data_IF_009035105081
#
_entry.id   IF_009035105081
#
_cell.length_a   1.000
_cell.length_b   1.000
_cell.length_c   1.000
_cell.angle_alpha   90.00
_cell.angle_beta   90.00
_cell.angle_gamma   90.00
#
_symmetry.space_group_name_H-M   'P 1'
#
loop_
_entity.id
_entity.type
_entity.pdbx_description
1 polymer ?
#
# COMPACT_ATOMS: atom_id res chain seq x y z
N UNK A 1 43.76 39.72 -21.24
CA UNK A 1 45.27 39.10 -21.32
C UNK A 1 45.75 40.43 -21.75
N UNK A 2 46.85 40.76 -20.54
CA UNK A 2 47.60 41.57 -20.75
C UNK A 2 49.00 41.20 -21.87
N UNK A 3 49.28 42.17 -22.50
CA UNK A 3 50.12 41.63 -23.44
C UNK A 3 51.52 41.82 -22.70
N UNK A 4 52.55 40.70 -22.85
CA UNK A 4 54.16 40.33 -22.66
C UNK A 4 54.76 41.65 -22.74
N UNK A 5 55.52 42.19 -21.64
CA UNK A 5 56.14 43.37 -21.71
C UNK A 5 57.33 43.29 -22.80
N UNK A 6 57.57 42.63 -23.67
CA UNK A 6 58.58 42.23 -24.75
C UNK A 6 57.43 42.81 -26.20
N UNK A 7 56.48 42.11 -26.25
CA UNK A 7 55.83 42.64 -27.30
C UNK A 7 55.38 44.56 -27.38
N UNK A 8 54.96 45.01 -26.00
CA UNK A 8 54.81 46.10 -26.20
C UNK A 8 56.10 47.13 -26.93
N UNK A 9 56.99 46.47 -26.73
CA UNK A 9 58.13 47.77 -26.92
C UNK A 9 58.17 47.72 -28.17
N UNK A 10 58.11 46.68 -29.10
CA UNK A 10 58.18 46.69 -30.68
C UNK A 10 56.86 47.29 -31.29
N UNK A 11 55.76 47.62 -30.71
CA UNK A 11 54.74 48.65 -31.08
C UNK A 11 54.96 49.90 -31.44
N UNK A 12 54.97 50.31 -32.17
CA UNK A 12 54.73 52.09 -32.73
C UNK A 12 54.43 52.85 -31.26
N UNK A 13 55.12 54.01 -30.84
CA UNK A 13 55.49 54.64 -30.18
C UNK A 13 54.05 55.09 -29.54
N UNK A 14 53.07 55.48 -30.69
CA UNK A 14 51.92 55.92 -30.47
C UNK A 14 50.55 55.24 -30.27
N UNK A 15 51.27 53.83 -30.64
CA UNK A 15 50.46 52.61 -30.84
C UNK A 15 50.64 52.23 -28.80
N UNK A 16 51.93 52.49 -28.42
CA UNK A 16 51.64 51.94 -26.88
C UNK A 16 51.72 53.02 -26.05
N UNK A 17 51.42 54.34 -26.28
CA UNK A 17 51.10 55.34 -25.71
C UNK A 17 49.49 55.33 -25.48
N UNK A 18 49.10 54.82 -26.56
CA UNK A 18 47.48 54.18 -26.56
C UNK A 18 46.55 53.12 -25.72
N UNK A 19 47.63 52.38 -25.50
CA UNK A 19 47.13 51.19 -24.86
C UNK A 19 47.53 51.37 -23.27
N UNK A 20 48.79 52.10 -23.25
CA UNK A 20 48.88 52.48 -21.46
C UNK A 20 48.12 53.29 -21.30
N UNK A 21 47.25 54.50 -22.08
CA UNK A 21 46.37 54.98 -21.49
C UNK A 21 44.57 54.51 -21.18
N UNK A 22 44.67 53.38 -22.54
CA UNK A 22 43.28 52.68 -22.01
C UNK A 22 43.51 51.66 -20.71
N UNK A 23 44.88 51.36 -20.42
CA UNK A 23 44.84 50.29 -19.28
C UNK A 23 45.04 51.31 -18.13
N UNK A 24 45.36 52.31 -18.45
CA UNK A 24 44.74 53.36 -16.63
C UNK A 24 43.80 53.68 -16.75
N UNK A 25 42.89 53.89 -18.06
CA UNK A 25 41.23 53.91 -17.74
C UNK A 25 41.10 52.88 -17.34
N UNK A 26 41.33 51.66 -17.63
CA UNK A 26 40.48 50.67 -17.23
C UNK A 26 40.95 49.97 -15.52
N UNK A 27 42.02 50.55 -15.78
CA UNK A 27 42.48 50.69 -13.93
C UNK A 27 41.76 51.25 -12.94
N UNK A 28 41.82 52.26 -13.59
CA UNK A 28 40.27 53.34 -12.98
C UNK A 28 39.32 53.49 -12.68
N UNK A 29 38.50 52.67 -13.82
CA UNK A 29 37.26 51.85 -13.81
C UNK A 29 37.00 50.43 -12.54
N UNK A 30 38.49 50.09 -12.74
CA UNK A 30 37.82 48.60 -11.95
C UNK A 30 37.59 48.74 -10.37
N UNK A 31 37.42 49.90 -9.64
CA UNK A 31 37.10 49.74 -8.13
C UNK A 31 35.75 50.51 -8.19
N UNK A 32 35.19 50.97 -9.32
CA UNK A 32 33.82 51.24 -9.88
C UNK A 32 33.12 49.99 -9.92
N UNK A 33 33.57 49.68 -10.94
CA UNK A 33 33.55 47.58 -11.49
C UNK A 33 32.96 47.07 -10.20
N UNK A 34 33.68 46.87 -9.31
CA UNK A 34 33.75 46.05 -7.97
C UNK A 34 33.17 46.55 -6.70
N UNK A 35 32.88 48.06 -6.52
CA UNK A 35 31.27 48.56 -5.97
C UNK A 35 30.36 48.25 -6.53
N UNK A 36 29.82 48.37 -8.16
CA UNK A 36 28.46 47.62 -8.58
C UNK A 36 28.50 46.17 -8.50
N UNK A 37 29.85 45.61 -8.70
CA UNK A 37 29.71 43.81 -8.56
C UNK A 37 28.81 43.43 -6.79
N UNK A 38 29.76 44.36 -5.96
CA UNK A 38 28.96 44.49 -4.53
C UNK A 38 27.83 44.91 -3.88
N UNK A 39 26.93 46.04 -4.98
CA UNK A 39 26.36 46.16 -4.81
C UNK A 39 24.89 45.19 -5.82
N UNK A 40 25.35 44.51 -6.64
CA UNK A 40 24.48 43.39 -7.35
C UNK A 40 24.25 42.29 -6.65
N UNK A 41 25.76 41.91 -6.04
CA UNK A 41 25.21 40.59 -5.09
C UNK A 41 24.21 40.69 -4.02
N UNK A 42 24.70 42.11 -3.17
CA UNK A 42 23.48 42.62 -1.84
C UNK A 42 22.38 42.52 -2.91
N UNK A 43 22.01 42.98 -3.65
CA UNK A 43 20.89 43.34 -4.02
C UNK A 43 20.11 42.11 -4.60
N UNK A 44 21.11 41.21 -5.57
CA UNK A 44 20.30 39.74 -5.67
C UNK A 44 19.96 38.71 -4.63
N UNK A 45 21.18 38.98 -3.44
CA UNK A 45 20.68 38.37 -1.94
C UNK A 45 19.19 38.67 -1.79
N UNK A 46 18.84 39.63 -1.42
CA UNK A 46 17.82 40.76 -0.67
C UNK A 46 16.38 40.51 -1.83
N UNK A 47 16.67 40.36 -3.19
CA UNK A 47 15.61 39.34 -4.38
C UNK A 47 15.03 38.07 -3.57
N UNK A 48 16.41 37.20 -3.61
CA UNK A 48 16.07 35.84 -3.20
C UNK A 48 15.05 36.13 -2.14
N UNK A 49 15.47 36.68 -1.01
CA UNK A 49 15.10 36.61 0.42
C UNK A 49 13.83 37.18 0.20
N UNK A 50 13.34 37.74 -0.43
CA UNK A 50 12.28 38.53 -0.81
C UNK A 50 11.14 37.70 -1.38
N UNK A 51 11.58 37.10 -2.82
CA UNK A 51 10.49 36.33 -3.26
C UNK A 51 10.68 34.92 -2.46
N UNK A 52 11.10 34.21 -1.70
CA UNK A 52 11.06 33.06 -0.61
C UNK A 52 10.29 34.10 0.40
N UNK A 53 10.18 34.81 1.42
CA UNK A 53 8.66 35.92 1.82
C UNK A 53 7.73 35.85 1.44
N UNK A 54 7.70 36.18 0.02
CA UNK A 54 6.31 36.26 -0.71
C UNK A 54 5.76 34.72 -1.19
N UNK A 55 6.42 33.83 -1.64
CA UNK A 55 6.20 32.47 -1.50
C UNK A 55 5.42 31.85 -0.28
N UNK A 56 6.26 32.08 0.77
CA UNK A 56 5.80 31.23 1.94
C UNK A 56 4.36 32.23 2.12
N UNK A 57 4.36 33.27 1.91
CA UNK A 57 3.13 34.84 2.32
C UNK A 57 1.71 34.09 1.44
N UNK A 58 2.30 33.70 0.42
CA UNK A 58 1.67 33.18 -1.12
C UNK A 58 0.55 31.12 -0.60
N UNK A 59 1.60 30.76 -0.21
CA UNK A 59 1.14 29.81 0.49
C UNK A 59 0.36 29.97 1.71
N UNK A 60 0.66 30.74 3.22
CA UNK A 60 0.02 30.96 3.96
C UNK A 60 -1.20 31.53 3.73
N UNK A 61 -1.63 32.30 2.37
CA UNK A 61 -2.71 33.24 1.92
C UNK A 61 -3.76 32.24 1.32
N UNK A 62 -3.38 31.15 0.28
CA UNK A 62 -3.75 30.99 -1.04
C UNK A 62 -3.87 29.23 -0.84
N UNK A 63 -2.72 28.76 0.06
CA UNK A 63 -2.98 27.24 0.22
C UNK A 63 -3.51 27.22 1.30
N UNK A 64 -4.16 26.24 1.80
CA UNK A 64 -4.94 25.42 2.92
C UNK A 64 -4.25 25.20 3.85
N UNK A 65 -4.60 25.42 5.03
CA UNK A 65 -3.90 25.64 6.69
C UNK A 65 -4.48 24.50 6.98
N UNK A 66 -5.09 23.72 6.51
CA UNK A 66 -5.63 22.28 7.09
C UNK A 66 -5.81 20.98 6.30
N UNK A 67 -5.66 20.05 6.10
CA UNK A 67 -5.89 18.64 5.47
C UNK A 67 -7.05 18.08 5.22
N UNK A 68 -8.44 19.29 5.63
CA UNK A 68 -9.53 19.02 5.04
C UNK A 68 -9.87 18.56 3.57
N UNK A 69 -9.98 17.32 3.80
CA UNK A 69 -10.37 16.79 1.88
C UNK A 69 -11.55 17.29 1.51
N UNK A 70 -10.82 17.96 -0.04
CA UNK A 70 -11.91 18.12 -0.69
C UNK A 70 -13.18 16.98 -0.97
N UNK A 71 -14.50 17.61 -1.00
CA UNK A 71 -15.33 16.81 -1.50
C UNK A 71 -14.69 15.90 -3.00
N UNK A 72 -14.06 16.35 -3.52
CA UNK A 72 -12.97 15.68 -5.08
C UNK A 72 -12.29 14.47 -4.56
N UNK A 73 -11.99 14.35 -3.14
CA UNK A 73 -11.24 13.78 -2.44
C UNK A 73 -12.11 12.92 -2.27
N UNK A 74 -13.09 12.80 -1.99
CA UNK A 74 -14.04 11.77 -1.33
C UNK A 74 -14.66 10.72 -2.72
N UNK A 75 -14.34 11.89 -4.06
CA UNK A 75 -14.77 10.95 -5.19
C UNK A 75 -13.64 10.41 -5.38
N UNK A 76 -12.28 10.64 -5.09
CA UNK A 76 -11.63 9.60 -5.95
C UNK A 76 -11.98 8.14 -5.66
N UNK A 77 -12.66 7.76 -4.63
CA UNK A 77 -13.40 6.41 -3.92
C UNK A 77 -14.63 6.31 -5.19
N UNK A 78 -14.92 7.03 -5.69
CA UNK A 78 -16.35 6.91 -7.05
C UNK A 78 -15.78 6.22 -8.05
N UNK A 79 -14.33 5.64 -8.35
CA UNK A 79 -13.60 4.98 -9.43
C UNK A 79 -14.86 4.17 -10.40
N UNK A 80 -15.71 3.35 -9.48
CA UNK A 80 -16.20 2.56 -9.85
C UNK A 80 -17.87 2.87 -10.67
N UNK A 81 -18.35 3.86 -10.11
CA UNK A 81 -19.40 5.16 -11.05
C UNK A 81 -18.94 5.86 -12.06
N UNK A 82 -18.04 6.75 -12.01
CA UNK A 82 -17.16 6.83 -12.71
C UNK A 82 -16.58 6.68 -14.02
N UNK A 83 -15.88 5.07 -14.18
CA UNK A 83 -15.69 4.38 -14.95
C UNK A 83 -16.71 4.05 -15.73
N UNK A 84 -17.98 3.65 -15.11
CA UNK A 84 -19.42 3.19 -15.48
C UNK A 84 -19.72 4.02 -16.53
N UNK A 85 -19.88 5.44 -16.12
CA UNK A 85 -20.28 6.51 -17.26
C UNK A 85 -18.94 7.15 -17.96
N UNK A 86 -18.39 6.64 -17.75
CA UNK A 86 -17.00 7.49 -19.65
C UNK A 86 -17.21 5.47 -19.98
N UNK A 87 -17.62 4.78 -19.49
CA UNK A 87 -17.80 3.73 -20.89
C UNK A 87 -18.98 3.60 -21.61
N UNK A 88 -20.26 4.06 -20.93
CA UNK A 88 -21.19 4.22 -21.69
C UNK A 88 -21.01 5.47 -22.85
N UNK A 89 -20.39 6.39 -22.12
CA UNK A 89 -20.29 7.60 -23.39
C UNK A 89 -19.58 7.29 -24.18
N UNK A 90 -18.42 5.77 -24.21
CA UNK A 90 -17.73 5.66 -25.13
C UNK A 90 -18.32 4.54 -26.45
N UNK A 91 -19.19 3.86 -25.66
CA UNK A 91 -20.08 2.78 -26.22
C UNK A 91 -21.16 3.28 -27.16
N UNK A 92 -21.70 4.25 -27.05
CA UNK A 92 -22.87 4.94 -28.20
C UNK A 92 -22.11 5.61 -29.69
N UNK A 93 -21.01 4.77 -30.49
CA UNK A 93 -21.80 5.15 -32.17
C UNK A 93 -21.08 4.12 -32.54
N UNK A 94 -21.51 3.10 -32.89
CA UNK A 94 -21.45 2.75 -34.52
C UNK A 94 -22.84 1.34 -34.41
N UNK A 95 -24.23 2.07 -35.23
CA UNK A 95 -25.14 0.95 -35.70
C UNK A 95 -23.93 1.27 -37.40
N UNK A 96 -24.27 0.21 -38.39
CA UNK A 96 -24.42 0.43 -39.37
C UNK A 96 -25.10 1.08 -40.57
N UNK A 97 -24.95 2.03 -40.76
CA UNK A 97 -25.70 2.48 -41.86
C UNK A 97 -24.97 2.72 -43.37
N UNK A 98 -25.44 2.66 -44.05
CA UNK A 98 -24.98 1.93 -45.63
C UNK A 98 -24.64 3.19 -46.61
N UNK A 99 -23.27 3.16 -47.36
CA UNK A 99 -23.17 4.23 -48.72
C UNK A 99 -22.06 4.97 -48.53
N UNK A 100 -21.21 4.58 -50.31
CA UNK A 100 -19.87 6.05 -49.72
C UNK A 100 -18.70 6.06 -49.18
N UNK A 101 -17.87 5.69 -50.67
CA UNK A 101 -16.01 5.45 -50.75
C UNK A 101 -15.55 5.67 -49.60
N UNK A 102 -14.08 4.68 -50.24
CA UNK A 102 -13.08 4.58 -49.61
C UNK A 102 -12.15 5.83 -49.52
N UNK A 103 -11.79 6.30 -48.39
CA UNK A 103 -10.29 7.14 -48.19
C UNK A 103 -9.55 6.37 -47.19
N UNK A 104 -8.12 5.55 -47.73
CA UNK A 104 -7.48 5.02 -47.36
C UNK A 104 -6.88 5.92 -46.37
N UNK A 105 -7.04 5.90 -45.20
CA UNK A 105 -5.96 6.41 -43.66
C UNK A 105 -5.23 5.55 -43.07
N UNK A 106 -3.45 5.92 -43.23
CA UNK A 106 -2.62 4.90 -42.63
C UNK A 106 -2.83 4.48 -41.40
N UNK A 107 -2.57 3.72 -41.20
CA UNK A 107 -2.47 2.30 -40.03
C UNK A 107 -1.71 3.05 -38.45
N UNK A 108 -2.94 3.60 -37.70
CA UNK A 108 -2.63 3.77 -36.58
C UNK A 108 -1.98 2.07 -35.49
N UNK A 109 -1.57 1.90 -34.83
CA UNK A 109 -1.20 1.12 -33.98
C UNK A 109 -2.38 1.16 -32.79
N UNK A 110 -3.32 1.18 -32.65
CA UNK A 110 -4.21 1.19 -31.12
C UNK A 110 -3.30 -0.27 -30.35
N UNK A 111 -3.32 0.35 -29.53
CA UNK A 111 -2.67 -0.78 -28.49
C UNK A 111 -4.22 -1.42 -27.84
N UNK A 112 -4.25 -2.75 -28.09
CA UNK A 112 -5.47 -3.62 -27.27
C UNK A 112 -5.32 -3.28 -25.87
N UNK A 113 -6.97 -2.69 -25.63
CA UNK A 113 -6.77 -2.89 -23.99
C UNK A 113 -7.53 -3.84 -24.21
N UNK A 114 -7.07 -5.04 -23.99
CA UNK A 114 -7.35 -6.37 -23.33
C UNK A 114 -7.18 -6.40 -21.89
N UNK A 115 -8.55 -7.01 -21.42
CA UNK A 115 -8.07 -7.65 -19.98
C UNK A 115 -7.04 -8.52 -19.95
N UNK A 116 -5.90 -8.04 -18.62
CA UNK A 116 -4.57 -9.02 -18.48
C UNK A 116 -5.15 -10.47 -18.05
N UNK A 117 -4.67 -11.78 -18.70
CA UNK A 117 -4.87 -12.74 -18.42
C UNK A 117 -4.54 -13.22 -16.95
N UNK A 118 -5.08 -13.95 -16.13
CA UNK A 118 -4.74 -14.83 -14.77
C UNK A 118 -3.68 -14.74 -14.65
N UNK A 119 -3.15 -15.13 -13.91
CA UNK A 119 -1.28 -15.36 -13.50
C UNK A 119 -1.14 -16.96 -14.03
N UNK A 120 -0.41 -17.13 -14.84
CA UNK A 120 -0.51 -18.36 -15.53
C UNK A 120 0.47 -19.58 -14.05
N UNK A 121 0.94 -19.12 -12.83
CA UNK A 121 1.37 -19.62 -11.64
C UNK A 121 -0.59 -19.97 -10.66
N UNK A 122 -0.83 -19.72 -11.16
CA UNK A 122 -2.64 -20.55 -10.36
C UNK A 122 -3.14 -21.55 -11.10
N UNK A 123 -3.40 -22.58 -10.35
CA UNK A 123 -4.08 -23.85 -10.92
C UNK A 123 -4.97 -23.61 -11.18
N UNK A 124 -4.99 -24.30 -12.33
CA UNK A 124 -6.32 -24.41 -13.73
C UNK A 124 -6.72 -25.93 -12.91
N UNK A 125 -8.20 -26.03 -13.00
CA UNK A 125 -9.11 -27.33 -13.36
C UNK A 125 -9.84 -26.89 -14.40
N UNK A 126 -10.17 -28.09 -15.44
CA UNK A 126 -10.69 -28.15 -16.89
C UNK A 126 -12.06 -28.60 -16.92
N UNK A 127 -13.32 -27.76 -16.86
CA UNK A 127 -14.09 -28.34 -17.14
C UNK A 127 -15.03 -28.48 -18.43
N UNK A 128 -14.69 -29.73 -19.13
CA UNK A 128 -15.39 -29.61 -20.44
C UNK A 128 -16.74 -29.88 -20.66
N UNK A 129 -17.24 -28.70 -21.10
CA UNK A 129 -18.73 -28.59 -21.30
C UNK A 129 -18.97 -28.99 -23.15
N UNK A 130 -19.05 -30.78 -23.25
CA UNK A 130 -19.85 -31.11 -24.77
C UNK A 130 -21.00 -31.15 -24.78
N UNK A 131 -21.36 -30.82 -25.87
CA UNK A 131 -22.77 -31.21 -26.83
C UNK A 131 -22.67 -32.86 -26.93
N UNK A 132 -24.57 -33.28 -26.45
CA UNK A 132 -24.61 -34.81 -26.50
C UNK A 132 -24.13 -35.17 -28.32
N UNK A 133 -23.65 -36.48 -28.13
CA UNK A 133 -23.83 -37.46 -29.46
C UNK A 133 -24.74 -37.28 -30.35
N UNK A 134 -26.42 -37.20 -29.90
CA UNK A 134 -27.02 -37.09 -30.76
C UNK A 134 -27.30 -35.45 -31.15
N UNK A 135 -27.05 -34.57 -30.55
CA UNK A 135 -26.58 -33.22 -31.02
C UNK A 135 -25.43 -33.42 -32.05
N UNK A 136 -24.29 -34.25 -32.10
CA UNK A 136 -23.29 -34.00 -33.06
C UNK A 136 -23.64 -34.45 -33.86
N UNK A 137 -24.80 -35.39 -34.25
CA UNK A 137 -25.09 -35.26 -35.64
C UNK A 137 -25.90 -34.36 -35.95
N UNK A 138 -25.52 -34.23 -37.63
CA UNK A 138 -25.77 -33.11 -38.19
C UNK A 138 -27.21 -34.23 -39.60
N UNK A 139 -28.77 -32.71 -40.11
CA UNK A 139 -29.64 -33.15 -40.15
C UNK A 139 -29.32 -33.84 -41.23
N UNK A 140 -28.42 -33.45 -42.41
CA UNK A 140 -27.43 -34.63 -43.51
C UNK A 140 -27.37 -36.22 -43.40
N UNK A 141 -26.92 -36.58 -42.20
CA UNK A 141 -26.37 -38.02 -41.79
C UNK A 141 -24.53 -37.86 -41.46
N UNK A 142 -24.39 -36.54 -41.23
CA UNK A 142 -22.87 -36.54 -40.93
C UNK A 142 -22.79 -36.41 -39.60
N UNK A 143 -21.51 -36.65 -38.95
CA UNK A 143 -20.91 -36.47 -37.86
C UNK A 143 -20.71 -34.79 -37.91
N UNK A 144 -20.69 -34.56 -36.62
CA UNK A 144 -20.12 -32.92 -36.36
C UNK A 144 -18.64 -33.12 -35.50
N UNK A 145 -17.45 -32.17 -36.52
CA UNK A 145 -16.23 -32.42 -36.14
C UNK A 145 -15.46 -30.98 -35.39
N UNK A 146 -14.96 -31.31 -34.15
CA UNK A 146 -14.72 -30.33 -33.55
C UNK A 146 -13.26 -29.21 -34.15
N UNK A 147 -14.04 -28.05 -34.51
CA UNK A 147 -13.09 -27.34 -34.94
C UNK A 147 -12.45 -26.45 -34.22
N UNK A 148 -12.73 -26.15 -32.89
CA UNK A 148 -11.84 -25.20 -32.39
C UNK A 148 -12.82 -25.03 -31.08
N UNK A 149 -11.98 -24.37 -29.97
CA UNK A 149 -12.73 -24.50 -28.63
C UNK A 149 -12.87 -23.01 -28.32
N UNK A 150 -13.72 -22.23 -27.16
CA UNK A 150 -13.63 -21.17 -26.36
C UNK A 150 -13.85 -21.29 -25.41
N UNK A 151 -11.97 -21.24 -24.91
CA UNK A 151 -11.91 -21.14 -23.06
C UNK A 151 -12.18 -19.96 -22.65
N UNK A 152 -12.65 -19.83 -21.36
CA UNK A 152 -13.19 -19.27 -20.33
C UNK A 152 -12.82 -19.26 -19.19
N UNK A 153 -11.78 -18.68 -18.50
CA UNK A 153 -11.23 -18.41 -17.22
C UNK A 153 -11.46 -17.83 -16.04
N UNK A 154 -12.31 -18.36 -15.30
CA UNK A 154 -12.87 -17.86 -13.97
C UNK A 154 -12.14 -18.10 -12.90
N UNK A 155 -12.03 -17.37 -11.23
CA UNK A 155 -11.37 -17.58 -10.67
C UNK A 155 -12.59 -17.84 -10.05
N UNK A 156 -11.87 -19.06 -9.17
CA UNK A 156 -12.85 -19.75 -8.03
C UNK A 156 -12.06 -19.82 -6.46
N UNK A 157 -12.36 -18.92 -5.30
CA UNK A 157 -11.88 -18.97 -4.38
C UNK A 157 -12.60 -19.77 -3.38
N UNK A 158 -11.98 -20.74 -3.05
CA UNK A 158 -12.01 -21.43 -1.69
C UNK A 158 -12.17 -20.49 -0.03
N UNK A 159 -13.31 -20.41 0.77
CA UNK A 159 -12.71 -19.77 1.47
C UNK A 159 -11.88 -20.36 2.77
N UNK A 160 -11.85 -19.47 4.05
CA UNK A 160 -11.07 -19.81 4.92
C UNK A 160 -11.71 -20.93 5.65
N UNK A 161 -10.96 -22.00 5.56
CA UNK A 161 -11.77 -23.73 6.62
C UNK A 161 -11.29 -23.20 7.91
N UNK A 162 -12.58 -23.50 8.79
CA UNK A 162 -12.15 -23.69 9.85
C UNK A 162 -12.81 -24.99 10.62
N UNK A 163 -12.24 -25.67 11.57
CA UNK A 163 -12.68 -26.97 12.26
C UNK A 163 -12.78 -27.10 13.41
N UNK A 164 -13.25 -27.66 14.48
CA UNK A 164 -12.80 -28.06 15.56
C UNK A 164 -11.94 -29.32 16.27
N UNK A 165 -11.20 -29.14 17.00
CA UNK A 165 -10.46 -30.18 17.84
C UNK A 165 -11.23 -30.55 18.63
N UNK A 166 -11.54 -31.73 18.62
CA UNK A 166 -12.27 -32.47 20.48
C UNK A 166 -11.02 -33.28 21.08
N UNK A 167 -10.66 -32.30 22.08
CA UNK A 167 -9.80 -33.07 23.37
C UNK A 167 -10.55 -34.32 24.18
N UNK A 168 -10.46 -35.23 24.42
CA UNK A 168 -11.82 -35.73 25.55
C UNK A 168 -10.22 -36.53 25.98
N UNK A 169 -11.36 -36.19 27.64
CA UNK A 169 -9.96 -36.76 28.49
C UNK A 169 -10.72 -37.24 29.68
N UNK A 170 -10.78 -38.76 29.31
CA UNK A 170 -11.55 -39.98 29.98
C UNK A 170 -10.83 -39.90 31.71
N UNK A 171 -12.20 -40.40 32.55
CA UNK A 171 -11.84 -40.13 33.94
C UNK A 171 -12.08 -41.63 34.29
N UNK A 172 -10.99 -41.99 34.96
CA UNK A 172 -11.13 -43.46 35.64
C UNK A 172 -11.39 -43.22 37.47
N UNK A 173 -12.23 -44.02 37.98
CA UNK A 173 -12.06 -44.28 39.47
C UNK A 173 -12.25 -45.60 39.50
N UNK A 174 -11.77 -45.88 40.61
CA UNK A 174 -11.60 -47.34 41.55
C UNK A 174 -12.55 -47.55 42.00
N UNK A 175 -13.69 -48.13 41.87
CA UNK A 175 -14.59 -48.84 42.50
C UNK A 175 -15.00 -49.49 44.11
N UNK A 176 -13.76 -50.11 43.92
CA UNK A 176 -13.67 -51.17 45.07
C UNK A 176 -13.42 -50.33 45.75
N UNK A 177 -11.90 -49.44 46.38
CA UNK A 177 -11.89 -49.02 47.28
C UNK A 177 -12.24 -47.28 47.34
N UNK A 178 -12.89 -47.06 46.45
CA UNK A 178 -13.30 -45.92 46.53
C UNK A 178 -12.21 -44.37 46.54
N UNK A 179 -10.58 -45.07 46.18
CA UNK A 179 -9.30 -44.10 46.25
C UNK A 179 -9.17 -44.08 47.69
N UNK A 180 -9.53 -44.88 48.63
CA UNK A 180 -9.54 -45.36 50.06
C UNK A 180 -7.31 -45.52 50.09
N UNK A 181 -7.21 -46.63 49.17
CA UNK A 181 -6.04 -47.36 49.40
C UNK A 181 -4.82 -46.50 48.77
N UNK A 182 -5.14 -45.27 48.20
CA UNK A 182 -4.01 -44.69 47.60
C UNK A 182 -3.99 -43.11 48.39
N UNK A 183 -3.38 -42.60 48.76
CA UNK A 183 -2.95 -41.29 49.89
C UNK A 183 -2.29 -40.15 48.65
N UNK A 184 -1.45 -40.82 48.36
CA UNK A 184 -0.92 -40.08 47.31
C UNK A 184 -1.50 -39.05 45.93
N UNK A 185 -2.66 -40.44 45.45
CA UNK A 185 -3.56 -39.81 43.91
C UNK A 185 -4.19 -39.53 44.33
N UNK A 186 -5.18 -38.83 43.19
CA UNK A 186 -6.79 -38.20 43.44
C UNK A 186 -7.21 -39.91 43.27
N UNK A 187 -9.15 -39.82 43.78
CA UNK A 187 -9.74 -40.99 43.65
C UNK A 187 -10.49 -41.18 41.95
N UNK A 188 -10.14 -39.51 41.51
CA UNK A 188 -10.31 -39.21 40.02
C UNK A 188 -9.45 -39.68 39.28
N UNK A 189 -8.64 -40.27 38.26
CA UNK A 189 -7.33 -39.87 37.88
C UNK A 189 -7.42 -39.46 36.17
N UNK A 190 -7.22 -39.01 35.23
CA UNK A 190 -7.27 -38.35 34.32
C UNK A 190 -5.54 -37.65 33.71
N UNK A 191 -5.75 -37.34 32.76
CA UNK A 191 -4.45 -37.20 31.99
C UNK A 191 -4.45 -35.29 31.89
N UNK A 192 -3.29 -35.12 32.58
CA UNK A 192 -2.73 -34.08 32.66
C UNK A 192 -3.41 -33.09 31.43
N UNK A 193 -3.58 -31.77 31.74
CA UNK A 193 -4.56 -31.03 29.88
C UNK A 193 -2.67 -30.32 29.99
N UNK A 194 -2.72 -29.82 28.62
CA UNK A 194 -1.64 -29.30 28.32
C UNK A 194 -1.98 -27.73 29.10
N UNK A 195 -0.63 -26.63 29.11
CA UNK A 195 -0.90 -25.18 29.23
C UNK A 195 -1.34 -24.56 27.80
N UNK A 196 -2.71 -24.23 27.72
CA UNK A 196 -3.05 -22.99 26.47
C UNK A 196 -2.80 -21.52 26.73
N UNK A 197 -2.32 -21.32 25.94
CA UNK A 197 -2.01 -19.46 26.19
C UNK A 197 -3.26 -19.13 26.72
N UNK A 198 -4.85 -19.19 26.18
CA UNK A 198 -5.65 -18.36 27.29
C UNK A 198 -6.60 -20.03 27.81
N UNK A 199 -6.14 -19.86 29.19
CA UNK A 199 -6.98 -21.46 29.92
C UNK A 199 -8.39 -20.78 29.78
N UNK A 200 -9.03 -22.27 29.59
CA UNK A 200 -10.51 -22.45 29.48
C UNK A 200 -11.22 -21.28 28.45
N UNK A 201 -10.03 -21.21 27.56
CA UNK A 201 -10.94 -20.46 26.37
C UNK A 201 -11.06 -21.58 25.09
N UNK A 202 -12.18 -21.29 24.15
CA UNK A 202 -12.01 -21.86 22.50
C UNK A 202 -10.64 -21.54 22.09
N UNK A 203 -10.01 -20.25 22.47
CA UNK A 203 -9.06 -19.92 21.15
C UNK A 203 -7.61 -20.50 21.10
N UNK A 204 -7.72 -21.13 20.09
CA UNK A 204 -6.00 -21.99 19.67
C UNK A 204 -4.81 -20.72 19.62
N UNK A 205 -3.78 -20.91 19.29
CA UNK A 205 -2.70 -20.13 19.27
C UNK A 205 -2.84 -19.73 17.23
N UNK A 206 -3.87 -20.94 17.22
CA UNK A 206 -4.28 -20.20 15.45
C UNK A 206 -5.19 -19.40 15.09
N UNK A 207 -6.27 -19.72 15.66
CA UNK A 207 -7.43 -18.77 16.08
C UNK A 207 -6.64 -17.37 16.44
N UNK A 208 -6.06 -17.12 17.47
CA UNK A 208 -5.36 -15.64 17.81
C UNK A 208 -4.50 -15.55 17.38
N UNK A 209 -3.40 -15.93 16.37
CA UNK A 209 -2.84 -15.48 15.62
C UNK A 209 -3.58 -15.09 14.23
N UNK A 210 -4.73 -15.81 13.71
CA UNK A 210 -5.63 -15.26 12.83
C UNK A 210 -6.44 -14.43 13.26
N UNK A 211 -6.84 -13.95 14.21
CA UNK A 211 -7.19 -12.86 14.75
C UNK A 211 -6.14 -11.55 14.87
N UNK A 212 -5.45 -11.67 15.14
CA UNK A 212 -4.99 -11.04 15.53
C UNK A 212 -3.85 -9.92 14.29
N UNK A 213 -3.34 -11.28 13.69
CA UNK A 213 -2.59 -10.58 11.71
C UNK A 213 -3.98 -9.38 11.47
N UNK A 214 -5.18 -10.39 11.10
CA UNK A 214 -6.42 -9.39 10.26
C UNK A 214 -6.74 -8.43 11.27
N UNK A 215 -6.36 -8.00 12.29
CA UNK A 215 -6.88 -7.01 13.27
C UNK A 215 -5.55 -5.75 12.96
N UNK A 216 -4.05 -6.38 13.28
CA UNK A 216 -3.28 -5.10 13.36
C UNK A 216 -2.48 -5.13 12.05
N UNK A 217 -2.55 -6.28 11.18
CA UNK A 217 -1.74 -6.52 9.72
C UNK A 217 -2.55 -5.93 8.85
N UNK A 218 -3.88 -6.66 8.82
CA UNK A 218 -5.16 -6.59 7.46
C UNK A 218 -5.54 -4.87 7.81
N UNK A 219 -5.70 -4.57 9.33
CA UNK A 219 -6.20 -3.51 9.75
C UNK A 219 -8.33 -4.20 9.32
N UNK A 220 -8.19 -5.05 9.98
CA UNK A 220 -9.74 -5.80 9.98
C UNK A 220 -10.14 -5.31 11.25
N UNK A 221 -11.29 -4.18 11.27
CA UNK A 221 -11.93 -4.45 12.76
C UNK A 221 -12.45 -5.24 13.13
N UNK A 222 -12.76 -5.65 14.64
CA UNK A 222 -13.15 -6.51 15.32
C UNK A 222 -14.84 -6.68 14.76
N UNK A 223 -15.56 -5.69 14.75
CA UNK A 223 -16.68 -6.36 14.69
C UNK A 223 -17.10 -6.54 12.78
N UNK A 224 -15.98 -6.22 12.29
CA UNK A 224 -16.36 -6.77 10.75
C UNK A 224 -15.68 -8.00 10.86
N UNK A 225 -14.72 -8.95 11.48
CA UNK A 225 -14.27 -10.09 11.91
C UNK A 225 -15.34 -11.09 13.21
N UNK A 226 -16.17 -10.12 13.60
CA UNK A 226 -17.08 -10.94 13.84
C UNK A 226 -18.36 -11.40 13.34
N UNK A 227 -18.59 -10.41 12.13
CA UNK A 227 -19.74 -10.40 10.96
C UNK A 227 -18.97 -12.04 10.08
N UNK A 228 -17.76 -11.62 9.54
CA UNK A 228 -17.34 -12.88 8.92
C UNK A 228 -17.61 -14.26 9.81
N UNK A 229 -16.96 -14.17 11.23
CA UNK A 229 -17.46 -15.67 11.91
C UNK A 229 -18.66 -15.90 11.88
N UNK A 230 -19.51 -15.16 11.69
CA UNK A 230 -20.93 -15.30 11.85
C UNK A 230 -21.33 -15.74 10.57
N UNK A 231 -20.66 -15.04 9.06
CA UNK A 231 -20.90 -15.78 8.04
C UNK A 231 -20.84 -17.00 7.83
N UNK A 232 -19.88 -17.86 9.05
CA UNK A 232 -19.28 -19.30 8.50
C UNK A 232 -19.92 -19.82 9.75
N UNK A 233 -21.25 -19.39 10.44
CA UNK A 233 -21.96 -20.16 11.32
C UNK A 233 -20.78 -19.93 12.61
N UNK A 234 -19.77 -19.35 12.85
CA UNK A 234 -19.03 -19.22 14.50
C UNK A 234 -19.17 -17.94 14.91
N UNK A 235 -19.64 -18.56 16.44
CA UNK A 235 -20.26 -17.18 16.94
C UNK A 235 -18.80 -16.51 17.95
N UNK A 236 -18.22 -15.71 17.60
CA UNK A 236 -16.87 -14.68 18.62
C UNK A 236 -17.81 -13.65 18.14
N UNK A 237 -17.64 -12.91 19.88
CA UNK A 237 -17.79 -11.80 20.26
C UNK A 237 -16.88 -10.49 19.95
N UNK A 238 -17.22 -9.24 19.62
CA UNK A 238 -16.13 -8.25 19.76
C UNK A 238 -15.42 -8.38 21.03
N UNK A 239 -16.31 -8.17 22.11
CA UNK A 239 -16.09 -8.41 22.93
C UNK A 239 -14.53 -9.70 23.67
N UNK A 240 -15.02 -10.75 23.45
CA UNK A 240 -14.15 -11.93 23.19
C UNK A 240 -12.91 -11.61 22.46
N UNK A 241 -12.87 -11.07 21.70
CA UNK A 241 -11.70 -10.96 20.60
C UNK A 241 -10.77 -9.52 21.56
N UNK A 242 -11.46 -9.00 21.78
CA UNK A 242 -10.61 -7.67 22.45
C UNK A 242 -10.34 -8.12 23.56
N UNK A 243 -10.95 -8.71 24.88
CA UNK A 243 -9.96 -9.96 25.50
C UNK A 243 -9.16 -10.42 25.67
N UNK A 244 -9.54 -11.51 24.71
CA UNK A 244 -8.17 -11.96 24.24
C UNK A 244 -6.92 -11.56 23.75
N UNK A 245 -7.47 -10.31 23.02
CA UNK A 245 -5.88 -9.41 22.53
C UNK A 245 -5.15 -9.15 23.46
N UNK A 246 -5.67 -8.44 24.69
CA UNK A 246 -5.49 -7.76 25.90
C UNK A 246 -4.32 -9.20 26.50
N UNK A 247 -4.83 -9.67 26.44
CA UNK A 247 -4.38 -11.30 27.65
C UNK A 247 -3.41 -11.71 26.98
N UNK A 248 -3.16 -11.64 25.56
CA UNK A 248 -1.99 -12.33 24.57
C UNK A 248 -1.01 -11.29 25.05
N UNK A 249 -1.36 -10.06 24.47
CA UNK A 249 -0.66 -8.96 24.51
C UNK A 249 0.45 -9.18 25.75
N UNK A 250 -0.34 -9.09 27.10
CA UNK A 250 0.57 -9.39 28.14
C UNK A 250 1.36 -10.72 28.31
N UNK A 251 1.37 -12.01 27.71
CA UNK A 251 2.04 -12.86 27.26
C UNK A 251 3.28 -13.01 26.13
N UNK A 252 3.13 -11.65 25.22
CA UNK A 252 4.05 -11.27 24.02
C UNK A 252 5.02 -10.24 25.36
N UNK A 253 4.79 -10.02 26.55
CA UNK A 253 5.61 -9.02 26.40
C UNK A 253 7.05 -9.18 26.89
N UNK A 254 7.16 -10.51 26.96
CA UNK A 254 9.17 -10.76 27.13
C UNK A 254 9.58 -10.72 25.30
N UNK A 255 8.98 -11.12 24.41
CA UNK A 255 8.98 -11.02 23.24
C UNK A 255 9.40 -9.14 22.80
N UNK A 256 8.24 -8.23 22.97
CA UNK A 256 8.18 -6.93 23.14
C UNK A 256 9.75 -6.47 23.83
N UNK A 257 9.70 -6.87 24.77
CA UNK A 257 11.01 -5.98 25.60
C UNK A 257 12.47 -6.94 24.82
N UNK A 258 12.44 -8.00 24.46
CA UNK A 258 13.82 -8.41 23.66
C UNK A 258 13.95 -7.65 22.10
N UNK A 259 12.62 -7.38 21.63
CA UNK A 259 12.76 -6.45 20.36
C UNK A 259 12.84 -5.27 20.60
N UNK A 260 12.95 -4.67 22.38
CA UNK A 260 13.20 -3.21 22.84
C UNK A 260 14.65 -3.19 22.86
N UNK A 261 15.24 -4.45 23.53
CA UNK A 261 16.83 -4.62 23.50
C UNK A 261 17.94 -4.55 22.22
N UNK A 262 16.56 -5.41 21.13
CA UNK A 262 17.64 -5.51 20.25
C UNK A 262 17.60 -3.89 19.14
N UNK A 263 16.49 -3.56 19.46
CA UNK A 263 16.55 -1.97 18.50
C UNK A 263 17.38 -1.10 19.42
N UNK A 264 17.98 -1.35 20.79
CA UNK A 264 18.34 0.10 21.35
C UNK A 264 20.08 -0.70 21.31
N UNK A 265 20.36 -2.15 21.06
CA UNK A 265 21.44 -2.33 20.67
C UNK A 265 22.13 -1.89 19.25
N UNK A 266 21.64 -0.90 18.34
CA UNK A 266 22.05 -0.63 17.25
C UNK A 266 22.42 0.79 17.33
N UNK A 267 23.87 1.09 16.50
CA UNK A 267 24.81 2.47 16.70
C UNK A 267 23.56 3.71 16.41
N UNK A 268 22.66 3.60 15.56
CA UNK A 268 21.65 4.86 15.78
C UNK A 268 20.52 3.93 15.69
N UNK A 269 19.48 4.93 16.18
CA UNK A 269 18.05 4.58 16.51
C UNK A 269 17.77 5.95 15.65
N UNK A 270 16.52 5.44 14.69
CA UNK A 270 15.69 6.80 13.97
C UNK A 270 14.25 6.29 14.51
N UNK A 271 13.32 7.65 14.68
CA UNK A 271 12.18 7.04 15.51
C UNK A 271 11.89 8.54 14.80
N UNK A 272 10.26 7.71 14.41
CA UNK A 272 9.22 8.81 13.55
C UNK A 272 8.39 8.67 14.47
N UNK A 273 7.47 10.39 14.33
CA UNK A 273 6.21 10.16 15.72
C UNK A 273 4.82 10.12 14.63
N UNK A 274 4.01 9.60 14.91
CA UNK A 274 2.85 9.03 14.16
C UNK A 274 1.76 9.14 15.60
N UNK A 275 1.30 10.55 15.66
CA UNK A 275 -0.05 10.84 16.52
C UNK A 275 -1.20 10.16 16.31
N UNK A 276 -1.52 9.31 16.98
CA UNK A 276 -3.47 8.94 16.98
C UNK A 276 -3.98 9.68 18.59
N UNK A 277 -5.31 9.65 18.03
CA UNK A 277 -6.35 10.04 19.02
C UNK A 277 -6.48 9.05 20.05
N UNK A 278 -6.48 9.03 21.55
CA UNK A 278 -7.00 8.43 22.36
C UNK A 278 -7.75 8.81 23.01
N UNK A 279 -8.94 7.87 23.24
CA UNK A 279 -10.23 8.38 23.68
C UNK A 279 -9.40 9.36 25.25
N UNK A 280 -10.75 9.99 25.50
CA UNK A 280 -9.91 10.89 27.19
C UNK A 280 -8.54 11.34 27.11
N UNK A 281 -8.25 12.25 26.08
CA UNK A 281 -7.14 12.57 26.35
C UNK A 281 -7.22 14.38 27.20
N UNK A 282 -6.28 14.88 28.02
CA UNK A 282 -6.78 15.93 28.32
C UNK A 282 -6.74 16.86 27.57
N UNK A 283 -7.95 17.82 27.64
CA UNK A 283 -7.74 19.26 26.60
C UNK A 283 -8.40 19.04 25.44
N UNK A 284 -8.59 17.49 24.80
CA UNK A 284 -9.45 17.24 23.42
C UNK A 284 -10.71 16.38 24.00
N UNK A 285 -11.74 17.34 23.12
CA UNK A 285 -13.26 16.24 23.51
C UNK A 285 -12.88 15.40 22.24
N UNK A 286 -14.13 14.29 23.06
CA UNK A 286 -14.00 13.09 21.88
C UNK A 286 -14.78 13.18 20.55
#
# INVERSE_FOLDING_TARGET
MALEPATLQQLDPHIRSYIEELERHREGARPADARWEKKYHALKVRHDALEEQLRLLLYKRFCRSSEQESVEQQQLFNEAEKTVNETESNSETSEPGATGETITVAEHSRKKSGRKSIDPKHDRTDHLHDISDEEKQCACGATLVRIGEETREVLNVVPLQIWVDRHIYPKYACHTCEGSADEDKPAVRTAPREPDILPRSIATPSLLSFILVNKFVDHLPFYRQEKRFEQIGVSISRQDMSNWTIKVAGKLQPLIDRFADLIRSGPLIQSDETPMLVMNEPGRAN
#
